data_IF_673800793363
#
_entry.id   IF_673800793363
#
_cell.length_a   1.000
_cell.length_b   1.000
_cell.length_c   1.000
_cell.angle_alpha   90.00
_cell.angle_beta   90.00
_cell.angle_gamma   90.00
#
_symmetry.space_group_name_H-M   'P 1'
#
loop_
_entity.id
_entity.type
_entity.pdbx_description
1 polymer ?
#
# COMPACT_ATOMS: atom_id res chain seq x y z
N UNK A 1 -15.95 22.18 5.36
CA UNK A 1 -16.11 21.75 4.08
C UNK A 1 -15.78 20.36 4.46
N UNK A 2 -16.28 19.35 3.84
CA UNK A 2 -15.74 18.01 4.92
C UNK A 2 -14.39 17.81 3.65
N UNK A 3 -13.45 17.14 4.36
CA UNK A 3 -12.09 16.57 4.03
C UNK A 3 -12.49 15.49 3.72
N UNK A 4 -12.73 15.14 2.41
CA UNK A 4 -13.16 13.72 1.80
C UNK A 4 -11.53 12.97 2.38
N UNK A 5 -11.69 12.47 3.17
CA UNK A 5 -10.41 11.43 3.72
C UNK A 5 -10.54 10.27 2.65
N UNK A 6 -9.80 9.78 1.60
CA UNK A 6 -10.36 8.84 1.21
C UNK A 6 -10.06 7.15 2.39
N UNK A 7 -10.39 6.30 2.42
CA UNK A 7 -10.38 5.51 3.03
C UNK A 7 -8.96 4.34 4.23
N UNK A 8 -7.96 5.37 3.29
CA UNK A 8 -6.82 4.49 3.27
C UNK A 8 -6.06 4.40 4.73
N UNK A 9 -7.04 4.72 5.94
CA UNK A 9 -5.96 4.52 7.68
C UNK A 9 -5.56 3.08 7.77
N UNK A 10 -4.71 2.51 7.03
CA UNK A 10 -4.47 1.17 6.73
C UNK A 10 -3.06 0.88 6.03
N UNK A 11 -2.31 1.43 6.48
CA UNK A 11 -0.59 1.42 5.73
C UNK A 11 -0.24 -0.29 5.60
N UNK A 12 0.38 -0.60 4.18
CA UNK A 12 0.38 -1.77 3.82
C UNK A 12 1.41 -2.76 5.01
N UNK A 13 0.94 -3.52 5.20
CA UNK A 13 1.45 -4.57 6.47
C UNK A 13 2.31 -5.00 6.01
N UNK A 14 3.79 -5.72 6.51
CA UNK A 14 4.40 -6.71 6.10
C UNK A 14 5.43 -7.28 7.28
N UNK A 15 5.91 -8.19 7.19
CA UNK A 15 7.03 -9.07 7.85
C UNK A 15 7.85 -8.41 8.52
N UNK A 16 8.37 -7.83 9.38
CA UNK A 16 9.71 -7.53 9.90
C UNK A 16 10.69 -8.83 10.15
N UNK A 17 11.97 -8.78 9.57
CA UNK A 17 12.96 -9.26 8.69
C UNK A 17 13.50 -9.89 10.31
N UNK A 18 13.65 -9.35 11.17
CA UNK A 18 14.09 -9.37 12.66
C UNK A 18 13.05 -10.70 13.64
N UNK A 19 11.63 -9.95 13.51
CA UNK A 19 11.53 -10.70 14.50
C UNK A 19 9.58 -11.53 13.78
N UNK A 20 9.49 -11.49 12.17
CA UNK A 20 8.19 -12.09 11.91
C UNK A 20 7.04 -10.78 12.37
N UNK A 21 6.72 -10.16 13.39
CA UNK A 21 5.68 -9.70 13.49
C UNK A 21 5.93 -8.31 12.85
N UNK A 22 4.56 -8.08 12.61
CA UNK A 22 3.83 -6.55 11.88
C UNK A 22 4.84 -5.23 11.72
N UNK A 23 5.34 -5.26 10.70
CA UNK A 23 6.17 -4.00 10.00
C UNK A 23 4.70 -2.90 9.20
N UNK A 24 5.08 -1.60 9.32
CA UNK A 24 4.51 -0.84 7.83
C UNK A 24 5.76 0.10 7.88
N UNK A 25 5.93 0.48 6.26
CA UNK A 25 6.50 1.29 5.52
C UNK A 25 5.81 2.64 4.71
N UNK A 26 5.85 3.72 4.84
CA UNK A 26 5.49 4.88 4.12
C UNK A 26 5.86 4.76 2.66
N UNK A 27 4.53 4.38 2.43
CA UNK A 27 4.54 5.17 0.44
C UNK A 27 5.06 6.79 0.62
N UNK A 28 6.41 6.89 0.45
CA UNK A 28 6.80 8.48 -0.35
C UNK A 28 5.71 9.46 -1.16
N UNK A 29 4.67 10.02 -0.19
CA UNK A 29 4.01 10.92 -1.89
C UNK A 29 4.84 11.39 -3.10
N UNK A 30 4.36 12.03 -3.76
CA UNK A 30 4.92 11.85 -5.08
C UNK A 30 4.29 13.66 -5.48
N UNK A 31 4.82 14.50 -6.17
CA UNK A 31 4.37 15.75 -7.10
C UNK A 31 4.77 15.62 -8.36
N UNK A 32 4.29 15.10 -9.13
CA UNK A 32 5.04 15.94 -10.66
C UNK A 32 5.47 17.21 -10.84
N UNK A 33 7.14 16.68 -11.07
CA UNK A 33 7.88 18.87 -11.67
C UNK A 33 7.13 19.02 -12.90
N UNK A 34 6.85 20.09 -12.81
CA UNK A 34 6.28 20.88 -13.75
C UNK A 34 7.03 22.05 -13.88
N UNK A 35 7.02 23.37 -15.03
CA UNK A 35 7.22 24.16 -15.23
C UNK A 35 6.90 25.26 -14.24
N UNK A 36 5.71 25.10 -13.11
CA UNK A 36 5.19 26.12 -12.40
C UNK A 36 5.40 25.80 -11.28
N UNK A 37 6.04 24.56 -10.87
CA UNK A 37 6.54 24.21 -9.78
C UNK A 37 8.03 24.14 -9.19
N UNK A 38 8.70 23.97 -10.46
CA UNK A 38 10.00 23.80 -10.54
C UNK A 38 11.05 24.64 -9.65
N UNK A 39 10.74 25.46 -9.66
CA UNK A 39 11.73 26.50 -8.51
C UNK A 39 11.27 26.28 -7.47
N UNK A 40 9.91 26.11 -6.97
CA UNK A 40 9.84 25.69 -5.90
C UNK A 40 10.44 24.19 -5.06
N UNK A 41 10.15 23.36 -6.02
CA UNK A 41 10.78 22.24 -5.49
C UNK A 41 11.89 22.05 -5.57
N UNK A 42 12.90 22.85 -6.59
CA UNK A 42 14.03 22.90 -6.21
C UNK A 42 14.76 23.47 -5.22
N UNK A 43 13.79 24.78 -4.58
CA UNK A 43 14.12 25.10 -3.55
C UNK A 43 14.21 24.64 -2.33
N UNK A 44 13.26 23.28 -2.09
CA UNK A 44 12.94 22.59 -0.76
C UNK A 44 14.09 21.93 -1.21
N UNK A 45 14.73 21.15 0.46
CA UNK A 45 15.73 20.54 0.68
C UNK A 45 15.00 19.23 1.39
N UNK A 46 13.63 19.22 1.28
CA UNK A 46 12.70 17.89 2.11
C UNK A 46 12.93 17.31 0.85
N UNK A 47 12.51 17.84 -0.34
CA UNK A 47 12.22 16.66 -1.78
C UNK A 47 13.12 16.29 -2.44
N UNK A 48 13.26 15.17 -2.80
CA UNK A 48 13.86 14.29 -3.80
C UNK A 48 13.57 14.28 -4.96
N UNK A 49 13.99 15.07 -6.13
CA UNK A 49 13.73 15.15 -7.64
C UNK A 49 14.63 13.99 -7.75
N UNK A 50 13.94 12.82 -8.46
CA UNK A 50 13.74 11.86 -9.89
C UNK A 50 13.29 11.91 -10.81
N UNK A 51 13.71 11.11 -11.87
CA UNK A 51 13.35 10.58 -13.38
C UNK A 51 12.27 9.69 -13.07
N UNK A 52 11.15 9.55 -13.64
CA UNK A 52 9.78 8.74 -13.68
C UNK A 52 10.27 8.22 -15.06
N UNK A 53 10.36 6.82 -14.75
CA UNK A 53 10.55 6.32 -16.25
C UNK A 53 8.76 6.13 -16.42
N UNK A 54 8.09 6.94 -17.13
CA UNK A 54 6.90 6.93 -17.65
C UNK A 54 6.81 6.25 -19.28
N UNK A 55 6.68 5.32 -19.81
CA UNK A 55 6.11 4.95 -21.52
C UNK A 55 5.68 6.30 -22.17
N UNK A 56 5.22 7.22 -21.37
CA UNK A 56 5.02 8.60 -22.01
C UNK A 56 5.84 9.72 -22.59
N UNK A 57 6.73 8.90 -21.76
CA UNK A 57 8.43 9.99 -21.96
C UNK A 57 8.61 10.62 -20.55
N UNK A 58 10.12 10.85 -20.03
CA UNK A 58 10.60 11.60 -19.28
C UNK A 58 10.01 12.43 -18.38
N UNK A 59 9.01 11.96 -17.19
CA UNK A 59 8.94 13.45 -16.19
C UNK A 59 9.80 13.28 -15.32
N UNK A 60 9.66 14.39 -14.50
CA UNK A 60 10.42 14.56 -12.99
C UNK A 60 9.39 14.34 -12.52
N UNK A 61 9.64 13.95 -10.99
CA UNK A 61 8.90 13.88 -9.86
C UNK A 61 9.56 14.41 -8.63
N UNK A 62 9.34 14.48 -7.33
CA UNK A 62 9.71 15.18 -6.55
C UNK A 62 8.93 14.00 -5.12
N UNK A 63 9.83 13.47 -4.67
CA UNK A 63 9.39 12.16 -3.47
C UNK A 63 9.44 13.03 -1.96
N UNK A 64 8.63 13.38 -1.52
CA UNK A 64 8.40 13.26 -0.17
C UNK A 64 7.89 12.07 1.02
N UNK A 65 8.29 12.53 2.08
CA UNK A 65 7.86 11.48 3.28
C UNK A 65 6.70 11.77 3.83
N UNK A 66 5.49 11.27 3.69
CA UNK A 66 4.19 11.93 3.92
C UNK A 66 4.19 11.87 5.33
N UNK A 67 5.02 10.66 6.30
CA UNK A 67 4.82 11.08 7.85
C UNK A 67 5.84 12.23 8.27
N UNK A 68 6.25 12.74 7.57
CA UNK A 68 7.14 13.92 8.00
C UNK A 68 6.50 15.11 8.38
N UNK A 69 6.14 15.86 9.47
CA UNK A 69 5.17 16.89 9.58
C UNK A 69 5.90 17.87 8.56
N UNK A 70 7.39 18.05 8.82
CA UNK A 70 7.75 19.23 8.37
C UNK A 70 7.80 19.09 7.06
N UNK A 71 7.35 17.81 6.03
CA UNK A 71 7.20 18.20 4.54
C UNK A 71 6.03 17.83 4.67
N UNK A 72 5.08 17.46 5.25
CA UNK A 72 3.28 18.16 5.10
C UNK A 72 3.39 19.34 5.24
N UNK A 73 3.64 19.96 6.02
CA UNK A 73 3.72 21.74 6.54
C UNK A 73 4.44 22.38 5.02
N UNK A 74 5.13 21.99 3.93
CA UNK A 74 5.53 22.30 2.91
C UNK A 74 4.68 22.02 2.21
N UNK A 75 4.17 20.92 1.89
CA UNK A 75 2.84 20.58 0.73
C UNK A 75 2.12 21.30 0.98
N UNK A 76 1.66 22.08 2.06
CA UNK A 76 0.58 22.86 2.51
C UNK A 76 0.77 24.24 1.60
N UNK A 77 2.15 24.64 1.87
CA UNK A 77 2.38 25.60 1.16
C UNK A 77 2.70 25.62 -0.44
N UNK A 78 1.69 24.69 -1.41
CA UNK A 78 2.54 24.01 -2.54
C UNK A 78 1.43 25.04 -3.23
N UNK A 79 1.54 25.91 -4.19
CA UNK A 79 1.08 26.39 -5.10
C UNK A 79 -0.45 26.39 -5.55
N UNK A 80 -0.36 25.03 -5.65
CA UNK A 80 -1.62 23.65 -6.62
C UNK A 80 -2.05 22.47 -5.85
N UNK A 81 -1.87 22.87 -4.23
CA UNK A 81 -2.08 21.50 -3.73
C UNK A 81 -3.38 20.75 -3.37
N UNK A 82 -4.17 21.62 -4.36
CA UNK A 82 -6.07 21.24 -4.38
C UNK A 82 -6.26 20.17 -5.82
N UNK A 83 -5.24 20.19 -6.92
CA UNK A 83 -5.58 19.44 -8.16
C UNK A 83 -5.04 18.15 -8.52
N UNK A 84 -3.56 18.25 -8.31
CA UNK A 84 -3.34 17.00 -9.28
C UNK A 84 -2.54 16.04 -8.34
N UNK A 85 -2.23 16.16 -7.01
CA UNK A 85 -1.35 14.95 -6.28
C UNK A 85 -2.22 13.88 -6.18
N UNK A 86 -3.51 13.82 -6.00
CA UNK A 86 -4.35 12.59 -5.85
C UNK A 86 -4.35 11.33 -6.31
N UNK A 87 -3.80 11.80 -8.31
CA UNK A 87 -4.21 10.55 -9.18
C UNK A 87 -2.70 9.69 -9.79
N UNK A 88 -1.50 10.35 -9.61
CA UNK A 88 -0.43 10.07 -9.56
C UNK A 88 0.19 9.06 -8.42
N UNK A 89 -0.07 9.11 -7.66
CA UNK A 89 0.56 8.18 -5.92
C UNK A 89 0.19 6.74 -6.50
N UNK A 90 -0.50 6.24 -7.79
CA UNK A 90 -1.09 5.50 -7.70
C UNK A 90 -0.84 3.89 -8.59
N UNK A 91 0.09 4.67 -10.09
CA UNK A 91 -0.01 3.84 -10.64
C UNK A 91 1.47 3.09 -11.35
N UNK A 92 2.50 4.06 -10.41
CA UNK A 92 3.46 3.32 -10.44
C UNK A 92 5.01 3.52 -9.80
N UNK A 93 4.66 2.58 -8.69
CA UNK A 93 5.69 2.19 -7.40
C UNK A 93 7.00 1.33 -8.23
N UNK A 94 8.24 2.20 -8.47
CA UNK A 94 9.64 1.24 -9.25
C UNK A 94 9.81 0.10 -8.14
N UNK A 95 9.11 -1.09 -8.47
CA UNK A 95 9.20 -2.40 -7.93
C UNK A 95 10.40 -2.49 -7.17
N UNK A 96 11.60 -2.19 -7.02
CA UNK A 96 12.87 -1.90 -6.61
C UNK A 96 12.99 -0.57 -5.73
N UNK A 97 12.24 0.30 -5.19
CA UNK A 97 12.90 1.67 -4.72
C UNK A 97 12.91 0.98 -2.98
N UNK A 98 13.71 1.53 -1.89
CA UNK A 98 14.22 1.29 -0.97
C UNK A 98 12.73 2.22 0.18
N UNK A 99 12.33 1.54 1.03
CA UNK A 99 11.40 1.85 1.58
C UNK A 99 11.96 2.15 3.35
N UNK A 100 11.72 2.76 3.82
CA UNK A 100 12.01 3.18 5.30
C UNK A 100 10.61 2.07 5.92
N UNK A 101 11.24 1.17 6.73
CA UNK A 101 9.96 0.06 7.33
C UNK A 101 10.07 0.05 8.57
N UNK A 102 9.40 0.28 9.16
CA UNK A 102 9.14 0.69 10.93
C UNK A 102 8.46 -0.91 11.73
N UNK A 103 8.91 -1.50 12.74
CA UNK A 103 8.28 -2.92 13.20
C UNK A 103 7.47 -2.34 13.83
N UNK A 104 6.52 -2.74 14.24
CA UNK A 104 5.29 -2.06 15.64
C UNK A 104 5.89 -3.36 16.78
N UNK A 105 6.43 -4.20 16.31
CA UNK A 105 6.43 -5.10 17.68
C UNK A 105 8.05 -5.20 18.03
N UNK A 106 8.84 -4.80 17.36
CA UNK A 106 10.03 -5.30 18.29
C UNK A 106 11.09 -3.44 18.21
N UNK A 107 10.30 -2.55 17.23
CA UNK A 107 10.61 -1.35 17.06
C UNK A 107 12.01 -1.15 15.89
N UNK A 108 12.42 -2.21 15.10
CA UNK A 108 13.56 -2.19 14.59
C UNK A 108 12.89 -1.14 12.84
N UNK A 109 13.19 -0.48 12.84
CA UNK A 109 13.86 0.55 11.71
C UNK A 109 14.90 -0.02 10.47
N UNK A 110 14.15 -0.09 9.51
CA UNK A 110 15.39 -0.55 8.09
C UNK A 110 14.63 0.00 6.94
N UNK A 111 15.98 0.55 6.11
CA UNK A 111 15.77 0.70 4.48
C UNK A 111 15.30 -0.71 3.89
N UNK A 112 14.56 -0.70 3.01
CA UNK A 112 14.91 -1.68 1.71
C UNK A 112 13.75 -1.49 1.21
N UNK A 113 13.93 -2.44 -0.06
CA UNK A 113 12.60 -2.54 -1.13
C UNK A 113 12.00 -3.87 -0.64
N UNK A 114 10.71 -3.31 -0.64
CA UNK A 114 9.65 -4.26 -0.46
C UNK A 114 8.87 -4.78 -1.71
N UNK A 115 8.67 -6.58 -1.36
CA UNK A 115 8.10 -7.41 -1.92
C UNK A 115 7.25 -8.23 -2.04
N UNK A 116 6.58 -8.68 -2.70
CA UNK A 116 5.08 -9.26 -2.19
C UNK A 116 5.00 -10.07 -1.24
N UNK A 117 6.60 -11.02 -1.80
CA UNK A 117 6.75 -12.02 -0.34
C UNK A 117 7.17 -11.32 0.90
N UNK A 118 6.87 -9.68 1.52
CA UNK A 118 7.11 -9.79 2.44
C UNK A 118 5.99 -9.13 3.30
N UNK A 119 4.63 -9.45 2.45
CA UNK A 119 3.23 -9.18 3.05
C UNK A 119 3.11 -9.94 4.39
N UNK A 120 2.30 -9.33 5.40
CA UNK A 120 2.24 -10.25 6.21
C UNK A 120 0.83 -10.76 6.72
N UNK A 121 0.04 -10.61 5.52
CA UNK A 121 -1.45 -11.32 5.48
C UNK A 121 -1.15 -12.43 4.27
N UNK A 122 -0.56 -13.24 3.77
CA UNK A 122 0.03 -13.81 2.80
C UNK A 122 -0.75 -15.48 3.49
N UNK A 123 -1.33 -16.84 2.81
CA UNK A 123 -1.88 -17.56 2.82
C UNK A 123 -0.80 -18.68 1.54
N UNK A 124 -0.14 -19.46 1.67
CA UNK A 124 0.25 -20.43 0.59
C UNK A 124 -0.85 -21.64 1.04
N UNK A 125 -1.48 -22.38 -0.52
CA UNK A 125 -2.18 -23.06 -0.66
C UNK A 125 -1.71 -23.84 -1.80
N UNK A 126 -1.71 -24.79 -2.07
CA UNK A 126 -1.30 -25.82 -3.37
C UNK A 126 -0.42 -25.24 -4.26
N UNK A 127 0.74 -24.59 -3.50
CA UNK A 127 1.74 -24.29 -4.12
C UNK A 127 1.46 -22.74 -4.85
N UNK A 128 0.39 -21.68 -4.58
CA UNK A 128 0.29 -20.55 -4.77
C UNK A 128 0.06 -19.58 -3.40
N UNK A 129 0.45 -18.54 -3.35
CA UNK A 129 0.33 -17.70 -2.77
C UNK A 129 -0.97 -16.55 -3.32
N UNK A 130 -1.50 -17.05 -1.61
CA UNK A 130 -3.05 -15.67 -1.55
C UNK A 130 -2.43 -14.36 -0.56
N UNK A 131 -2.83 -13.24 -1.12
CA UNK A 131 -1.94 -12.13 0.26
C UNK A 131 -2.94 -10.75 0.20
N UNK A 132 -2.95 -10.15 1.19
CA UNK A 132 -3.62 -9.34 1.25
C UNK A 132 -2.44 -8.04 1.97
N UNK A 133 -3.21 -6.99 1.74
CA UNK A 133 -2.09 -5.19 1.64
C UNK A 133 -2.14 -5.19 2.80
N UNK A 134 -3.60 -5.25 4.26
CA UNK A 134 -3.30 -4.79 5.57
C UNK A 134 -4.80 -5.44 6.03
N UNK A 135 -4.86 -5.41 6.99
CA UNK A 135 -6.09 -6.02 7.93
C UNK A 135 -7.56 -5.85 7.45
N UNK A 136 -7.71 -4.94 6.35
CA UNK A 136 -9.50 -4.75 5.92
C UNK A 136 -9.10 -5.43 4.98
N UNK A 137 -8.07 -5.72 4.44
CA UNK A 137 -8.18 -6.08 2.56
C UNK A 137 -8.24 -7.75 3.20
N UNK A 138 -7.57 -8.25 4.08
CA UNK A 138 -7.41 -9.83 4.75
C UNK A 138 -8.94 -9.89 5.42
N UNK A 139 -9.17 -8.83 6.13
CA UNK A 139 -11.05 -8.89 6.10
C UNK A 139 -11.54 -9.43 4.77
N UNK A 140 -11.67 -8.26 3.90
CA UNK A 140 -12.64 -8.61 2.49
C UNK A 140 -12.38 -9.82 1.77
N UNK A 141 -10.99 -10.16 1.98
CA UNK A 141 -10.65 -11.48 1.49
C UNK A 141 -11.50 -12.61 2.38
N UNK A 142 -11.68 -12.84 3.29
CA UNK A 142 -12.73 -13.89 4.47
C UNK A 142 -13.67 -13.71 4.11
N UNK A 143 -14.01 -12.39 4.24
CA UNK A 143 -15.69 -12.41 3.38
C UNK A 143 -16.45 -12.47 2.62
N UNK A 144 -15.07 -12.90 1.24
CA UNK A 144 -15.52 -12.66 -0.10
C UNK A 144 -15.04 -14.52 -0.60
N UNK A 145 -14.48 -14.99 0.78
CA UNK A 145 -14.16 -16.44 0.27
C UNK A 145 -15.15 -17.37 1.01
N UNK A 146 -15.84 -17.01 2.18
CA UNK A 146 -16.91 -17.21 3.31
C UNK A 146 -17.95 -17.13 2.44
N UNK A 147 -18.72 -15.79 2.20
CA UNK A 147 -19.29 -15.40 1.43
C UNK A 147 -19.57 -15.92 -0.10
N UNK A 148 -20.08 -16.82 -0.43
CA UNK A 148 -20.05 -17.66 -1.80
C UNK A 148 -20.94 -16.76 -2.72
N UNK A 149 -21.43 -15.34 -2.01
CA UNK A 149 -22.30 -14.38 -3.11
C UNK A 149 -21.56 -13.54 -3.76
N UNK A 150 -21.36 -13.33 -4.85
CA UNK A 150 -20.01 -12.76 -5.54
C UNK A 150 -20.29 -11.52 -5.51
N UNK A 151 -21.93 -10.82 -5.98
CA UNK A 151 -22.70 -10.12 -6.03
C UNK A 151 -22.71 -9.21 -4.57
N UNK A 152 -22.16 -9.51 -3.64
CA UNK A 152 -22.56 -8.59 -2.40
C UNK A 152 -21.19 -7.64 -2.03
N UNK A 153 -20.45 -7.98 -2.75
CA UNK A 153 -19.03 -7.16 -2.42
C UNK A 153 -19.38 -5.20 -2.29
N UNK A 154 -19.39 -4.62 -1.46
CA UNK A 154 -20.08 -3.57 -1.35
C UNK A 154 -19.45 -2.18 -2.71
N UNK A 155 -18.80 -2.59 -3.55
CA UNK A 155 -17.80 -1.51 -4.52
C UNK A 155 -17.25 -2.04 -5.61
N UNK A 156 -16.93 -1.66 -6.48
CA UNK A 156 -16.47 -2.00 -7.94
C UNK A 156 -15.36 -2.59 -7.86
N UNK A 157 -14.44 -1.64 -7.34
CA UNK A 157 -12.92 -2.16 -7.16
C UNK A 157 -12.97 -3.38 -6.55
N UNK A 158 -13.71 -3.42 -5.44
CA UNK A 158 -13.55 -5.02 -4.76
C UNK A 158 -13.99 -5.97 -5.29
N UNK A 159 -14.56 -5.59 -6.17
CA UNK A 159 -15.42 -6.85 -6.96
C UNK A 159 -14.42 -7.40 -8.26
N UNK A 160 -13.80 -6.29 -8.79
CA UNK A 160 -13.01 -6.58 -9.95
C UNK A 160 -11.68 -7.03 -9.19
N UNK A 161 -11.17 -6.78 -8.27
CA UNK A 161 -10.10 -7.62 -7.69
C UNK A 161 -10.60 -8.93 -7.09
N UNK A 162 -11.59 -9.49 -6.86
CA UNK A 162 -12.22 -10.66 -5.88
C UNK A 162 -12.59 -11.70 -7.59
N UNK A 163 -12.73 -11.12 -8.79
CA UNK A 163 -12.65 -11.59 -9.60
C UNK A 163 -11.41 -12.43 -10.30
N UNK A 164 -10.55 -12.04 -9.73
CA UNK A 164 -8.89 -12.33 -9.98
C UNK A 164 -8.59 -13.68 -8.82
N UNK A 165 -9.23 -13.55 -7.94
CA UNK A 165 -8.80 -15.07 -7.06
C UNK A 165 -8.84 -16.45 -7.95
N UNK A 166 -7.85 -17.10 -8.17
CA UNK A 166 -7.80 -18.42 -8.70
C UNK A 166 -8.62 -19.25 -8.49
N UNK A 167 -9.57 -20.07 -8.93
CA UNK A 167 -10.24 -21.09 -8.38
C UNK A 167 -10.10 -22.09 -7.51
N UNK A 168 -8.93 -21.99 -7.32
CA UNK A 168 -8.32 -23.90 -6.54
C UNK A 168 -8.30 -23.31 -5.28
N UNK A 169 -8.16 -21.75 -4.71
CA UNK A 169 -8.28 -20.92 -3.29
C UNK A 169 -10.03 -21.28 -3.17
N UNK A 170 -11.01 -21.31 -4.15
CA UNK A 170 -12.40 -21.39 -3.51
C UNK A 170 -12.90 -22.43 -3.81
N UNK A 171 -11.98 -23.62 -3.69
CA UNK A 171 -12.53 -25.45 -2.95
C UNK A 171 -13.12 -25.39 -2.01
N UNK A 172 -13.72 -25.90 -1.36
CA UNK A 172 -14.34 -26.35 -0.01
C UNK A 172 -13.20 -26.32 0.57
N UNK A 173 -12.49 -27.42 0.72
CA UNK A 173 -11.50 -27.77 0.92
C UNK A 173 -10.50 -26.24 1.30
N UNK A 174 -10.25 -25.83 0.06
CA UNK A 174 -9.12 -24.12 -0.31
C UNK A 174 -9.70 -23.34 0.84
N UNK A 175 -11.50 -22.68 0.87
CA UNK A 175 -12.14 -21.64 1.30
C UNK A 175 -11.68 -22.16 3.50
N UNK A 176 -11.98 -23.12 3.79
CA UNK A 176 -11.87 -23.56 5.01
C UNK A 176 -10.28 -23.31 5.65
N UNK A 177 -9.70 -23.90 4.86
CA UNK A 177 -7.49 -23.97 5.16
C UNK A 177 -7.24 -22.27 4.64
N UNK A 178 -8.08 -21.51 4.04
CA UNK A 178 -7.39 -20.18 3.61
C UNK A 178 -8.13 -18.91 5.00
N UNK A 179 -9.02 -19.55 4.97
CA UNK A 179 -10.19 -18.38 5.91
C UNK A 179 -9.56 -18.70 7.15
N UNK A 180 -9.46 -19.66 7.91
CA UNK A 180 -8.75 -20.07 9.18
C UNK A 180 -7.60 -19.87 9.18
N UNK A 181 -6.34 -19.44 8.09
CA UNK A 181 -5.30 -19.13 8.27
C UNK A 181 -5.42 -17.52 8.15
N UNK A 182 -6.06 -17.03 7.51
CA UNK A 182 -5.89 -15.63 7.45
C UNK A 182 -6.63 -14.99 9.22
N UNK A 183 -7.51 -16.12 9.41
CA UNK A 183 -8.01 -15.23 10.72
C UNK A 183 -6.85 -15.18 11.70
N UNK A 184 -6.11 -16.56 11.79
CA UNK A 184 -4.86 -16.19 12.70
C UNK A 184 -4.29 -15.21 12.46
N UNK A 185 -3.85 -14.93 11.35
CA UNK A 185 -3.06 -13.64 10.78
C UNK A 185 -3.47 -12.25 11.40
N UNK A 186 -4.88 -12.45 11.06
CA UNK A 186 -5.19 -11.27 12.07
C UNK A 186 -5.36 -11.06 13.55
N UNK A 187 -5.69 -12.27 14.27
CA UNK A 187 -5.63 -12.26 15.40
C UNK A 187 -3.82 -11.90 15.69
N UNK A 188 -2.82 -12.23 15.15
CA UNK A 188 -1.42 -12.09 15.19
C UNK A 188 -0.92 -10.80 15.22
N UNK A 189 -1.87 -10.18 14.19
CA UNK A 189 -1.49 -8.98 13.90
C UNK A 189 -2.19 -7.82 14.96
N UNK A 190 -3.43 -8.22 15.63
CA UNK A 190 -4.23 -7.46 16.93
C UNK A 190 -3.68 -7.68 18.51
N UNK A 191 -2.52 -8.96 18.21
CA UNK A 191 -1.81 -9.45 19.83
C UNK A 191 -0.70 -8.39 19.59
#
# INVERSE_FOLDING_TARGET
MAVFSLPWDHAPVIRCRHCRGPATYATPGRIAVTPKNEAWVRASRHLTIRQNHDPRGPAQIALFDNRDEAQAAILADHPDWHERIRYDLLRTWPEDEPLRVTCHRCGTVETRVVRDEDRFFQVEYRGQTLWAANRDHAQALIDFIEGADRRRLPDDETRAWARRIPTHFLTAKGRETIVKRLRRLIEEYEA
#
